data_IF_466311771046
#
_entry.id   IF_466311771046
#
_cell.length_a   1.000
_cell.length_b   1.000
_cell.length_c   1.000
_cell.angle_alpha   90.00
_cell.angle_beta   90.00
_cell.angle_gamma   90.00
#
_symmetry.space_group_name_H-M   'P 1'
#
loop_
_entity.id
_entity.type
_entity.pdbx_description
1 polymer ?
#
# COMPACT_ATOMS: atom_id res chain seq x y z
N UNK A 1 -22.09 30.32 -36.20
CA UNK A 1 -22.42 30.43 -37.38
C UNK A 1 -20.66 30.68 -37.93
N UNK A 2 -20.47 29.69 -39.08
CA UNK A 2 -19.05 30.10 -39.77
C UNK A 2 -19.14 31.18 -40.08
N UNK A 3 -17.74 31.73 -39.44
CA UNK A 3 -17.16 33.27 -40.16
C UNK A 3 -16.48 32.75 -41.34
N UNK A 4 -16.63 33.18 -42.53
CA UNK A 4 -15.79 33.52 -43.68
C UNK A 4 -14.51 34.69 -43.35
N UNK A 5 -13.23 34.73 -43.12
CA UNK A 5 -12.27 35.45 -42.96
C UNK A 5 -11.30 35.75 -43.90
N UNK A 6 -11.41 35.67 -44.93
CA UNK A 6 -10.62 35.46 -46.22
C UNK A 6 -11.51 35.62 -47.21
N UNK A 7 -10.97 36.36 -48.17
CA UNK A 7 -11.66 36.84 -49.78
C UNK A 7 -10.49 36.57 -50.61
N UNK A 8 -11.32 36.90 -52.04
CA UNK A 8 -10.12 36.83 -53.20
C UNK A 8 -10.69 37.78 -54.06
N UNK A 9 -9.57 38.48 -54.28
CA UNK A 9 -9.72 40.14 -54.76
C UNK A 9 -8.10 40.05 -55.91
N UNK A 10 -8.78 40.34 -57.21
CA UNK A 10 -7.38 40.26 -58.59
C UNK A 10 -6.66 38.76 -58.24
N UNK A 11 -7.52 37.83 -58.02
CA UNK A 11 -6.28 36.91 -57.51
C UNK A 11 -5.35 36.88 -56.10
N UNK A 12 -5.65 37.38 -55.32
CA UNK A 12 -4.97 38.14 -53.98
C UNK A 12 -5.91 37.71 -53.05
N UNK A 13 -5.68 37.22 -52.19
CA UNK A 13 -6.46 36.79 -50.65
C UNK A 13 -5.89 38.17 -49.81
N UNK A 14 -7.60 38.30 -49.43
CA UNK A 14 -8.14 39.63 -48.51
C UNK A 14 -8.31 39.09 -47.41
N UNK A 15 -7.71 38.68 -46.43
CA UNK A 15 -8.09 38.51 -44.93
C UNK A 15 -8.67 39.63 -44.05
N UNK A 16 -9.59 39.11 -42.75
CA UNK A 16 -10.03 40.32 -42.25
C UNK A 16 -9.04 41.08 -41.71
N UNK A 17 -7.96 40.41 -41.12
CA UNK A 17 -7.42 40.63 -39.94
C UNK A 17 -6.11 42.07 -40.33
N UNK A 18 -6.44 42.32 -41.79
CA UNK A 18 -5.70 43.33 -42.57
C UNK A 18 -6.24 44.72 -42.25
N UNK A 19 -7.58 45.50 -41.26
CA UNK A 19 -8.39 45.66 -41.33
C UNK A 19 -8.15 46.20 -39.99
N UNK A 20 -7.17 45.31 -38.79
CA UNK A 20 -6.51 45.54 -37.96
C UNK A 20 -5.10 46.02 -37.75
N UNK A 21 -4.80 46.89 -36.70
CA UNK A 21 -3.77 47.45 -36.63
C UNK A 21 -3.58 47.75 -34.73
N UNK A 22 -2.08 48.12 -34.44
CA UNK A 22 -1.91 48.48 -33.10
C UNK A 22 -0.95 50.05 -33.48
N UNK A 23 -1.99 50.96 -32.89
CA UNK A 23 -0.95 52.07 -32.30
C UNK A 23 -0.62 52.30 -30.97
N UNK A 24 0.31 52.71 -30.32
CA UNK A 24 0.79 53.09 -29.19
C UNK A 24 0.58 51.39 -28.23
N UNK A 25 0.48 50.54 -28.68
CA UNK A 25 0.26 49.21 -27.80
C UNK A 25 -1.66 49.19 -27.80
N UNK A 26 -2.13 49.92 -28.17
CA UNK A 26 -3.94 50.08 -28.67
C UNK A 26 -3.71 49.60 -30.03
N UNK A 27 -5.02 48.49 -29.98
CA UNK A 27 -5.45 47.68 -30.98
C UNK A 27 -6.82 48.18 -31.61
N UNK A 28 -6.78 48.62 -33.14
CA UNK A 28 -7.62 49.93 -33.40
C UNK A 28 -7.78 49.24 -34.87
N UNK A 29 -9.40 49.58 -35.51
CA UNK A 29 -9.36 49.30 -36.95
C UNK A 29 -9.10 50.15 -37.97
N UNK A 30 -8.63 50.42 -38.95
CA UNK A 30 -8.28 51.26 -40.02
C UNK A 30 -9.36 51.60 -40.50
N UNK A 31 -10.14 52.74 -40.91
CA UNK A 31 -11.00 52.76 -41.26
C UNK A 31 -11.10 53.39 -42.80
N UNK A 32 -10.18 53.37 -43.56
CA UNK A 32 -9.49 53.63 -45.07
C UNK A 32 -9.37 52.40 -45.35
N UNK A 33 -9.16 51.26 -44.78
CA UNK A 33 -9.00 49.70 -45.77
C UNK A 33 -10.12 49.62 -45.10
N UNK A 34 -11.28 49.68 -44.13
CA UNK A 34 -12.23 49.09 -43.78
C UNK A 34 -13.52 50.08 -44.95
N UNK A 35 -13.49 51.56 -45.38
CA UNK A 35 -14.09 51.70 -46.43
C UNK A 35 -13.81 51.32 -47.59
N UNK A 36 -12.41 51.18 -47.99
CA UNK A 36 -12.02 50.47 -49.52
C UNK A 36 -12.88 48.96 -49.52
N UNK A 37 -12.35 48.38 -48.18
CA UNK A 37 -13.24 46.95 -48.49
C UNK A 37 -14.90 46.90 -48.58
N UNK A 38 -15.52 48.25 -48.11
CA UNK A 38 -16.86 48.05 -47.99
C UNK A 38 -17.07 48.34 -49.47
N UNK A 39 -16.61 49.22 -50.10
CA UNK A 39 -16.46 49.89 -51.70
C UNK A 39 -16.55 48.48 -52.54
N UNK A 40 -15.34 47.16 -52.15
CA UNK A 40 -15.00 46.29 -53.03
C UNK A 40 -15.94 45.46 -53.01
N UNK A 41 -17.02 45.28 -51.57
CA UNK A 41 -18.14 44.51 -51.21
C UNK A 41 -19.03 45.19 -51.81
N UNK A 42 -19.52 46.58 -52.20
CA UNK A 42 -20.57 46.81 -52.68
C UNK A 42 -20.97 46.57 -54.20
N UNK A 43 -19.38 46.82 -54.95
CA UNK A 43 -19.04 46.62 -56.69
C UNK A 43 -19.16 44.97 -56.58
N UNK A 44 -19.71 44.13 -55.90
CA UNK A 44 -19.45 42.57 -55.37
C UNK A 44 -17.93 42.18 -56.20
N UNK A 45 -16.94 42.40 -55.93
CA UNK A 45 -15.31 42.67 -55.94
C UNK A 45 -15.03 41.45 -55.88
N UNK A 46 -15.84 40.59 -54.32
CA UNK A 46 -14.95 39.97 -53.25
C UNK A 46 -15.41 38.60 -53.57
N UNK A 47 -14.46 37.69 -54.19
CA UNK A 47 -15.06 36.20 -54.34
C UNK A 47 -14.60 35.47 -53.35
N UNK A 48 -15.17 34.19 -53.15
CA UNK A 48 -14.81 33.00 -52.34
C UNK A 48 -13.80 32.03 -52.84
N UNK A 49 -13.20 31.83 -51.69
CA UNK A 49 -11.63 31.11 -51.89
C UNK A 49 -11.75 29.48 -52.38
N UNK A 50 -12.62 29.09 -52.37
CA UNK A 50 -12.86 27.89 -52.81
C UNK A 50 -12.55 27.77 -54.29
N UNK A 51 -13.14 29.03 -55.25
CA UNK A 51 -13.18 28.73 -56.97
C UNK A 51 -14.52 28.46 -57.31
N UNK A 52 -15.86 28.03 -56.01
CA UNK A 52 -17.19 28.43 -55.89
C UNK A 52 -17.98 29.54 -57.20
N UNK A 53 -16.72 30.36 -57.16
CA UNK A 53 -17.63 31.90 -58.17
C UNK A 53 -18.79 32.57 -56.82
N UNK A 54 -19.07 32.13 -55.63
CA UNK A 54 -19.94 32.85 -55.26
C UNK A 54 -19.31 34.58 -54.59
N UNK A 55 -19.79 35.66 -54.39
CA UNK A 55 -19.67 36.99 -54.27
C UNK A 55 -19.80 36.89 -52.55
N UNK A 56 -19.08 37.83 -51.72
CA UNK A 56 -18.64 37.31 -50.57
C UNK A 56 -19.30 38.93 -50.34
N UNK A 57 -19.68 38.94 -48.91
CA UNK A 57 -20.31 40.78 -48.61
C UNK A 57 -19.25 40.54 -46.90
N UNK A 58 -18.83 41.93 -47.16
CA UNK A 58 -18.74 42.08 -45.61
C UNK A 58 -19.14 42.80 -44.61
N UNK A 59 -19.20 42.10 -43.71
CA UNK A 59 -20.32 42.13 -42.39
C UNK A 59 -19.30 42.65 -41.29
N UNK A 60 -19.31 43.68 -41.13
CA UNK A 60 -18.84 45.00 -40.16
C UNK A 60 -19.38 46.25 -39.85
N UNK A 61 -20.46 45.56 -38.25
CA UNK A 61 -21.35 46.86 -37.63
C UNK A 61 -20.41 48.14 -37.38
N UNK A 62 -21.11 49.23 -37.21
CA UNK A 62 -20.76 50.45 -36.83
C UNK A 62 -20.84 50.63 -35.40
N UNK A 63 -21.18 49.90 -34.84
CA UNK A 63 -21.43 50.20 -33.25
C UNK A 63 -20.49 49.08 -32.62
N UNK A 64 -19.84 49.48 -31.64
CA UNK A 64 -19.32 48.23 -30.83
C UNK A 64 -18.42 47.14 -30.83
N UNK A 65 -17.58 47.20 -32.27
CA UNK A 65 -16.58 46.36 -32.59
C UNK A 65 -16.97 44.78 -32.73
N UNK A 66 -18.35 44.90 -33.70
CA UNK A 66 -19.11 43.43 -33.94
C UNK A 66 -17.95 42.92 -34.29
N UNK A 67 -17.65 42.15 -34.33
CA UNK A 67 -17.19 40.83 -35.23
C UNK A 67 -17.23 40.73 -36.65
N UNK A 68 -15.69 41.55 -37.14
CA UNK A 68 -15.94 41.56 -38.87
C UNK A 68 -15.83 39.97 -39.19
N UNK A 69 -16.39 39.85 -40.09
CA UNK A 69 -16.48 38.60 -41.06
C UNK A 69 -16.97 38.89 -42.43
N UNK A 70 -16.28 37.86 -43.81
CA UNK A 70 -17.34 37.95 -44.74
C UNK A 70 -18.18 36.76 -44.89
N UNK A 71 -19.50 37.36 -45.67
CA UNK A 71 -20.72 36.10 -45.32
C UNK A 71 -21.08 36.11 -46.79
N UNK A 72 -21.00 34.86 -47.29
CA UNK A 72 -21.63 34.51 -48.66
C UNK A 72 -22.98 34.98 -49.13
N UNK A 73 -22.76 35.52 -50.14
CA UNK A 73 -24.11 36.58 -50.61
C UNK A 73 -24.91 35.20 -51.92
N UNK A 74 -26.32 34.81 -50.98
CA UNK A 74 -26.90 33.86 -50.98
C UNK A 74 -27.47 33.89 -52.90
N UNK A 75 -27.15 33.14 -53.78
CA UNK A 75 -27.87 32.83 -55.01
C UNK A 75 -26.94 33.63 -56.11
N UNK A 76 -25.37 33.79 -55.51
CA UNK A 76 -24.26 34.21 -56.32
C UNK A 76 -23.49 32.75 -56.47
N UNK A 77 -22.74 32.92 -57.34
CA UNK A 77 -21.72 31.21 -57.84
C UNK A 77 -22.42 30.15 -58.83
N UNK A 78 -21.07 29.26 -59.09
CA UNK A 78 -21.43 28.41 -60.23
C UNK A 78 -21.34 27.05 -60.00
N UNK A 79 -21.19 26.77 -58.53
CA UNK A 79 -20.99 25.64 -57.95
C UNK A 79 -21.59 25.49 -56.13
N UNK A 80 -21.64 24.12 -55.47
CA UNK A 80 -21.80 23.91 -54.44
C UNK A 80 -20.45 24.43 -53.32
N UNK A 81 -20.96 25.22 -52.42
CA UNK A 81 -19.62 25.66 -51.85
C UNK A 81 -18.92 24.59 -50.83
N UNK A 82 -17.87 24.39 -50.94
CA UNK A 82 -17.26 23.43 -49.81
C UNK A 82 -16.05 24.21 -49.11
N UNK A 83 -16.38 25.79 -49.00
CA UNK A 83 -15.14 26.56 -47.76
C UNK A 83 -15.19 25.97 -46.63
N UNK A 84 -14.30 25.57 -46.14
CA UNK A 84 -14.33 25.41 -44.83
C UNK A 84 -14.07 26.55 -43.93
N UNK A 85 -15.04 26.27 -42.75
CA UNK A 85 -14.96 27.38 -41.74
C UNK A 85 -14.35 27.36 -40.35
N UNK A 86 -13.59 28.46 -40.63
CA UNK A 86 -12.59 28.97 -39.49
C UNK A 86 -13.38 28.80 -38.26
N UNK A 87 -12.81 28.00 -37.00
CA UNK A 87 -13.61 28.20 -36.14
C UNK A 87 -13.15 29.46 -35.02
N UNK A 88 -13.56 30.31 -34.30
CA UNK A 88 -13.82 31.36 -33.67
C UNK A 88 -12.73 31.70 -32.99
N UNK A 89 -11.84 30.66 -32.64
CA UNK A 89 -11.13 30.73 -31.70
C UNK A 89 -9.41 30.70 -32.71
N UNK A 90 -9.12 30.36 -34.21
CA UNK A 90 -8.63 30.73 -35.38
C UNK A 90 -8.43 31.75 -36.04
N UNK A 91 -9.58 32.27 -35.83
CA UNK A 91 -9.82 33.76 -36.57
C UNK A 91 -9.27 34.99 -35.60
N UNK A 92 -9.12 34.85 -34.45
CA UNK A 92 -9.01 35.81 -33.28
C UNK A 92 -7.21 35.63 -33.11
N UNK A 93 -6.91 34.13 -33.28
CA UNK A 93 -5.48 33.95 -33.26
C UNK A 93 -4.54 34.33 -34.32
N UNK A 94 -5.17 34.60 -35.22
CA UNK A 94 -4.93 35.44 -36.69
C UNK A 94 -4.84 36.98 -36.27
N UNK A 95 -5.76 37.48 -36.27
CA UNK A 95 -6.16 38.79 -35.97
C UNK A 95 -4.85 39.43 -34.68
N UNK A 96 -4.55 38.43 -33.66
CA UNK A 96 -3.91 39.04 -32.46
C UNK A 96 -2.49 38.63 -33.21
N UNK A 97 -2.07 37.30 -33.56
CA UNK A 97 -0.49 37.26 -34.34
C UNK A 97 -0.30 38.54 -35.33
N UNK A 98 -1.31 38.69 -35.96
CA UNK A 98 -1.01 40.17 -37.00
C UNK A 98 -0.93 41.21 -36.68
N UNK A 99 -1.68 42.00 -35.61
CA UNK A 99 -1.64 42.83 -34.35
C UNK A 99 0.14 43.10 -33.93
N UNK A 100 0.19 41.73 -33.34
CA UNK A 100 1.94 41.02 -32.64
C UNK A 100 2.78 41.65 -33.36
N UNK A 101 2.87 41.21 -34.64
CA UNK A 101 3.55 41.30 -35.95
C UNK A 101 3.47 42.95 -36.28
N UNK A 102 2.04 43.92 -36.73
CA UNK A 102 3.07 45.10 -36.84
C UNK A 102 3.30 45.81 -36.22
N UNK A 103 2.79 45.53 -34.46
CA UNK A 103 3.09 46.51 -33.01
C UNK A 103 5.14 45.93 -33.24
N UNK A 104 5.57 44.67 -33.36
CA UNK A 104 7.02 44.63 -33.06
C UNK A 104 7.96 44.88 -34.21
N UNK A 105 7.00 44.22 -35.42
CA UNK A 105 8.33 44.38 -36.85
C UNK A 105 8.04 45.56 -37.43
N UNK A 106 7.25 46.11 -37.17
CA UNK A 106 7.18 47.82 -38.18
C UNK A 106 6.89 47.49 -39.48
N UNK A 107 6.70 46.98 -40.14
CA UNK A 107 6.66 46.51 -41.64
C UNK A 107 5.78 46.42 -42.45
N UNK A 108 5.69 46.99 -43.53
CA UNK A 108 4.41 47.43 -44.23
C UNK A 108 3.90 46.01 -45.35
N UNK A 109 4.59 45.50 -45.18
CA UNK A 109 4.64 43.99 -46.11
C UNK A 109 4.04 42.72 -45.65
N UNK A 110 3.34 42.74 -44.47
CA UNK A 110 2.84 41.52 -43.52
C UNK A 110 2.33 41.20 -44.37
N UNK A 111 1.99 40.16 -45.25
CA UNK A 111 1.07 39.52 -46.08
C UNK A 111 0.66 38.12 -45.32
N UNK A 112 -0.78 38.25 -45.31
CA UNK A 112 -1.52 36.94 -45.09
C UNK A 112 -1.53 36.07 -45.88
N UNK A 113 -1.08 34.75 -45.03
CA UNK A 113 -1.50 33.71 -46.62
C UNK A 113 -2.17 32.65 -45.81
N UNK A 114 -2.89 31.80 -46.09
CA UNK A 114 -3.49 30.75 -46.19
C UNK A 114 -5.08 30.74 -45.08
N UNK A 115 -5.73 30.29 -45.80
CA UNK A 115 -7.52 29.89 -45.61
C UNK A 115 -6.82 28.56 -44.45
N UNK A 116 -7.28 28.00 -43.46
CA UNK A 116 -6.67 26.72 -42.77
C UNK A 116 -8.44 26.10 -42.61
N UNK A 117 -8.55 24.90 -43.15
CA UNK A 117 -9.34 23.66 -42.91
C UNK A 117 -9.92 23.18 -43.91
N UNK A 118 -9.45 23.20 -45.32
CA UNK A 118 -9.90 21.60 -45.85
C UNK A 118 -9.45 21.67 -47.49
N UNK A 119 -8.58 20.21 -47.56
CA UNK A 119 -8.75 19.55 -48.89
C UNK A 119 -7.48 18.40 -48.44
N UNK A 120 -8.11 17.22 -48.99
CA UNK A 120 -7.35 16.18 -48.63
C UNK A 120 -5.36 16.37 -49.24
N UNK A 121 -4.52 15.48 -47.99
CA UNK A 121 -3.21 15.31 -47.76
C UNK A 121 -2.66 15.47 -49.71
N UNK A 122 -3.32 15.94 -50.76
CA UNK A 122 -1.67 15.87 -51.99
C UNK A 122 -1.92 16.81 -52.72
N UNK A 123 -2.77 17.90 -52.28
CA UNK A 123 -2.63 19.23 -53.73
C UNK A 123 -2.35 20.53 -53.08
N UNK A 124 -1.83 20.87 -52.05
CA UNK A 124 -1.93 22.15 -51.34
C UNK A 124 -0.01 22.36 -51.50
N UNK A 125 0.15 23.41 -52.14
CA UNK A 125 0.94 24.31 -51.25
C UNK A 125 1.76 24.48 -50.02
N UNK A 126 2.30 24.72 -49.34
CA UNK A 126 2.58 24.63 -48.20
C UNK A 126 3.35 26.15 -48.10
N UNK A 127 2.38 27.22 -47.17
CA UNK A 127 2.14 28.24 -47.16
C UNK A 127 2.46 28.66 -45.51
N UNK A 128 2.88 30.17 -45.47
CA UNK A 128 3.25 30.64 -43.78
C UNK A 128 1.60 31.15 -43.79
N UNK A 129 1.33 31.33 -42.68
CA UNK A 129 0.28 31.96 -41.76
C UNK A 129 0.31 33.51 -41.77
N UNK A 130 1.78 34.05 -41.95
CA UNK A 130 2.07 35.31 -42.07
C UNK A 130 3.37 35.20 -42.64
N UNK A 131 3.94 36.22 -43.75
CA UNK A 131 5.06 36.42 -43.89
C UNK A 131 5.33 38.13 -44.06
N UNK A 132 6.52 38.37 -43.85
CA UNK A 132 7.35 39.42 -44.14
C UNK A 132 8.51 38.85 -44.92
N UNK A 133 8.63 39.93 -46.19
CA UNK A 133 9.98 39.58 -46.97
C UNK A 133 11.13 40.45 -46.31
N UNK A 134 10.58 41.83 -46.21
CA UNK A 134 11.82 42.82 -45.22
C UNK A 134 12.48 42.27 -44.30
N UNK A 135 11.51 41.42 -43.06
CA UNK A 135 12.41 41.09 -42.12
C UNK A 135 12.70 39.66 -42.43
N UNK A 136 12.67 38.53 -43.36
CA UNK A 136 12.79 37.37 -43.52
C UNK A 136 12.19 36.45 -42.66
N UNK A 137 11.28 36.72 -42.25
CA UNK A 137 10.31 36.25 -41.07
C UNK A 137 9.24 35.82 -41.78
N UNK A 138 8.80 34.47 -41.16
CA UNK A 138 7.08 33.53 -40.88
C UNK A 138 6.74 33.22 -39.83
N UNK A 139 5.23 33.57 -39.27
CA UNK A 139 4.56 32.91 -38.78
C UNK A 139 3.44 31.86 -39.23
N UNK A 140 4.05 30.60 -38.68
CA UNK A 140 3.25 29.13 -39.19
C UNK A 140 2.30 28.68 -37.90
N UNK A 141 0.65 29.28 -37.49
CA UNK A 141 -0.03 28.59 -36.71
C UNK A 141 -0.45 27.81 -37.16
N UNK A 142 -1.23 27.03 -36.24
CA UNK A 142 -1.90 25.99 -35.96
C UNK A 142 -3.05 25.82 -35.06
N UNK A 143 -4.19 25.86 -34.96
CA UNK A 143 -5.33 25.77 -34.00
C UNK A 143 -5.54 24.66 -32.63
N UNK A 144 -5.24 23.09 -34.00
CA UNK A 144 -4.99 21.73 -33.40
C UNK A 144 -3.62 21.55 -34.35
N UNK A 145 -2.98 20.64 -33.07
CA UNK A 145 -2.06 19.98 -33.40
C UNK A 145 -1.77 18.64 -33.96
N UNK A 146 -2.88 18.35 -34.43
CA UNK A 146 -3.13 17.39 -35.38
C UNK A 146 -2.93 17.52 -36.83
N UNK A 147 -3.03 18.57 -37.37
CA UNK A 147 -2.53 19.42 -38.31
C UNK A 147 -1.22 19.70 -38.61
N UNK A 148 -0.16 19.29 -37.51
CA UNK A 148 1.11 19.54 -38.11
C UNK A 148 1.71 18.13 -38.74
N UNK A 149 1.92 18.59 -40.29
CA UNK A 149 2.44 17.48 -40.69
C UNK A 149 4.21 17.12 -40.96
N UNK A 150 4.71 16.60 -40.81
CA UNK A 150 6.08 16.37 -41.11
C UNK A 150 6.72 17.35 -42.23
N UNK A 151 6.31 17.14 -43.65
CA UNK A 151 6.57 17.10 -45.19
C UNK A 151 5.94 18.61 -45.19
N UNK A 152 5.31 19.42 -44.20
CA UNK A 152 4.95 20.66 -44.19
C UNK A 152 6.46 21.62 -43.35
N UNK A 153 6.59 20.76 -42.37
CA UNK A 153 8.24 21.69 -41.82
C UNK A 153 8.89 21.67 -42.57
N UNK A 154 9.78 20.23 -43.26
CA UNK A 154 10.85 20.46 -44.32
C UNK A 154 10.32 21.25 -45.32
N UNK A 155 9.46 21.10 -46.44
CA UNK A 155 9.79 22.37 -47.21
C UNK A 155 10.04 24.01 -47.10
N UNK A 156 8.99 24.35 -46.03
CA UNK A 156 9.52 25.70 -45.28
C UNK A 156 10.90 25.98 -45.01
N UNK A 157 11.55 25.03 -44.88
CA UNK A 157 12.97 25.11 -44.40
C UNK A 157 13.91 25.14 -45.66
N UNK A 158 13.30 24.93 -46.96
CA UNK A 158 13.71 24.83 -48.44
C UNK A 158 14.08 26.60 -49.18
N UNK A 159 12.81 27.35 -48.22
CA UNK A 159 12.99 28.06 -48.66
C UNK A 159 14.24 29.35 -48.05
N UNK A 160 15.13 28.91 -48.53
CA UNK A 160 16.27 30.67 -48.78
C UNK A 160 16.69 31.14 -47.92
N UNK A 161 16.89 31.28 -46.31
CA UNK A 161 16.62 31.91 -44.97
C UNK A 161 15.53 32.53 -45.30
N UNK A 162 14.19 32.08 -45.17
CA UNK A 162 13.18 32.50 -44.01
C UNK A 162 13.54 32.18 -42.71
N UNK A 163 13.22 33.03 -41.51
CA UNK A 163 13.22 32.54 -40.37
C UNK A 163 11.44 32.07 -40.23
N UNK A 164 11.13 31.18 -39.98
CA UNK A 164 10.57 30.20 -39.53
C UNK A 164 9.79 30.36 -38.08
N UNK A 165 8.87 31.16 -37.60
CA UNK A 165 8.18 31.05 -36.02
C UNK A 165 7.53 29.63 -36.28
N UNK A 166 7.02 28.53 -35.37
CA UNK A 166 6.00 27.72 -35.60
C UNK A 166 5.18 28.24 -33.79
N UNK A 167 3.96 28.04 -33.64
CA UNK A 167 2.92 28.63 -33.12
C UNK A 167 1.77 27.95 -32.96
N UNK A 168 1.23 27.01 -31.57
CA UNK A 168 0.18 26.07 -31.63
C UNK A 168 -0.65 27.04 -30.72
N UNK A 169 -2.39 26.92 -30.50
CA UNK A 169 -3.04 27.55 -29.90
C UNK A 169 -2.84 26.66 -28.40
N UNK A 170 -2.76 27.58 -27.49
CA UNK A 170 -2.21 26.85 -25.87
C UNK A 170 -3.21 25.89 -25.50
N UNK A 171 -4.56 25.68 -26.35
CA UNK A 171 -5.07 24.49 -25.70
C UNK A 171 -4.45 23.35 -25.91
N UNK A 172 -3.42 23.27 -26.72
CA UNK A 172 -2.97 21.71 -27.09
C UNK A 172 -1.85 21.74 -26.22
N UNK A 173 -1.02 22.42 -25.64
CA UNK A 173 -0.58 22.22 -24.12
C UNK A 173 -1.00 21.13 -23.44
N UNK A 174 -0.30 21.88 -22.06
CA UNK A 174 -0.33 20.46 -20.88
C UNK A 174 -0.87 19.29 -20.79
N UNK A 175 -0.02 18.27 -21.43
CA UNK A 175 -0.21 16.97 -21.23
C UNK A 175 1.06 16.49 -20.59
N UNK A 176 1.05 16.78 -19.47
CA UNK A 176 2.14 16.19 -18.43
C UNK A 176 1.67 14.33 -18.98
N UNK A 177 3.11 13.81 -18.71
CA UNK A 177 3.39 12.53 -18.90
C UNK A 177 3.05 12.01 -20.18
N UNK A 178 2.27 13.08 -21.37
CA UNK A 178 2.78 12.45 -22.42
C UNK A 178 3.50 13.60 -23.72
N UNK A 179 4.53 12.84 -24.66
CA UNK A 179 4.87 14.07 -25.15
C UNK A 179 4.31 13.67 -26.69
N UNK A 180 3.60 14.82 -27.21
CA UNK A 180 2.40 14.69 -27.85
C UNK A 180 3.68 14.97 -29.35
N UNK A 181 3.38 13.89 -30.44
CA UNK A 181 4.26 13.49 -31.73
C UNK A 181 4.40 14.85 -32.31
N UNK A 182 3.44 15.64 -32.57
CA UNK A 182 3.29 16.81 -33.48
C UNK A 182 3.89 18.26 -32.94
N UNK A 183 4.27 18.26 -31.32
CA UNK A 183 4.60 18.93 -30.30
C UNK A 183 6.29 18.60 -30.31
N UNK A 184 6.80 17.76 -30.90
CA UNK A 184 7.87 17.04 -30.66
C UNK A 184 8.89 17.49 -32.04
N UNK A 185 8.02 17.43 -32.86
CA UNK A 185 8.42 17.97 -34.49
C UNK A 185 8.87 19.32 -34.19
N UNK A 186 7.76 19.99 -33.42
CA UNK A 186 8.23 21.61 -33.60
C UNK A 186 8.88 21.86 -32.59
N UNK A 187 9.23 21.00 -31.51
CA UNK A 187 10.23 21.26 -30.86
C UNK A 187 11.62 20.69 -31.23
N UNK A 188 12.03 19.94 -32.04
CA UNK A 188 13.15 19.20 -32.45
C UNK A 188 13.24 20.61 -34.16
N UNK A 189 12.79 21.06 -34.21
CA UNK A 189 13.17 22.28 -35.04
C UNK A 189 13.54 23.53 -34.74
N UNK A 190 12.66 24.04 -33.81
CA UNK A 190 12.73 25.50 -33.27
C UNK A 190 13.54 26.06 -31.17
N UNK A 191 13.79 24.12 -30.78
CA UNK A 191 14.27 23.84 -29.66
C UNK A 191 13.30 23.94 -28.60
N UNK A 192 12.03 24.15 -28.65
CA UNK A 192 10.88 24.68 -27.98
C UNK A 192 9.34 24.61 -28.46
N UNK A 193 8.58 25.21 -27.75
CA UNK A 193 7.35 24.88 -28.21
C UNK A 193 6.65 26.37 -27.93
N UNK A 194 5.62 27.49 -28.72
CA UNK A 194 5.10 28.70 -28.66
C UNK A 194 3.75 28.11 -28.71
N UNK A 195 3.16 28.56 -27.58
CA UNK A 195 1.39 27.81 -27.33
C UNK A 195 1.21 29.58 -26.57
N UNK A 196 -0.02 29.54 -28.25
CA UNK A 196 -0.54 31.03 -27.85
C UNK A 196 -2.05 30.91 -27.47
N UNK A 197 -2.64 31.64 -26.38
CA UNK A 197 -3.62 31.71 -25.16
C UNK A 197 -4.41 33.19 -25.65
N UNK A 198 -5.54 32.77 -26.27
CA UNK A 198 -5.90 34.17 -26.23
C UNK A 198 -7.66 34.14 -25.79
N UNK A 199 -7.96 35.31 -25.24
CA UNK A 199 -9.50 36.11 -25.04
C UNK A 199 -10.12 36.95 -26.06
N UNK A 200 -10.66 35.90 -26.67
CA UNK A 200 -11.22 36.75 -28.36
C UNK A 200 -10.24 37.51 -28.86
N UNK A 201 -10.69 38.40 -29.97
CA UNK A 201 -9.69 39.37 -30.46
C UNK A 201 -8.50 40.51 -29.98
N UNK A 202 -8.79 40.28 -28.62
CA UNK A 202 -7.99 41.36 -27.52
C UNK A 202 -6.84 41.51 -27.85
N UNK A 203 -6.23 41.64 -28.50
CA UNK A 203 -4.13 42.00 -28.34
C UNK A 203 -3.77 42.21 -26.92
N UNK A 204 -4.92 42.45 -26.22
CA UNK A 204 -3.88 43.42 -24.82
C UNK A 204 -3.67 42.32 -23.64
N UNK A 205 -4.65 41.17 -24.09
CA UNK A 205 -5.11 40.15 -23.29
C UNK A 205 -4.70 39.04 -23.42
N UNK A 206 -3.81 38.84 -24.97
CA UNK A 206 -3.08 38.02 -25.50
C UNK A 206 -1.78 37.28 -24.73
N UNK A 207 -1.96 35.97 -24.81
CA UNK A 207 -0.76 35.41 -23.89
C UNK A 207 0.09 34.70 -24.71
N UNK A 208 0.83 34.36 -24.75
CA UNK A 208 2.20 33.23 -25.36
C UNK A 208 2.99 32.91 -24.25
N UNK A 209 3.09 31.60 -24.07
CA UNK A 209 3.93 30.49 -23.66
C UNK A 209 4.99 30.00 -24.16
N UNK A 210 5.89 30.01 -23.83
CA UNK A 210 7.12 28.98 -24.02
C UNK A 210 7.51 28.35 -23.03
N UNK A 211 7.33 26.76 -24.37
CA UNK A 211 7.63 25.14 -23.09
C UNK A 211 8.37 24.65 -23.71
N UNK A 212 9.10 23.33 -23.11
CA UNK A 212 9.75 22.08 -23.53
C UNK A 212 9.86 21.10 -22.77
N UNK A 213 9.57 19.88 -23.70
CA UNK A 213 9.39 18.75 -22.88
C UNK A 213 10.28 18.18 -22.65
N UNK A 214 10.56 17.37 -21.33
CA UNK A 214 11.74 16.62 -20.98
C UNK A 214 11.73 15.84 -19.97
N UNK A 215 12.44 14.37 -19.99
CA UNK A 215 12.20 13.38 -18.85
C UNK A 215 12.71 13.72 -17.72
N UNK A 216 11.78 13.40 -16.65
CA UNK A 216 12.24 13.58 -15.02
C UNK A 216 13.21 12.44 -14.69
N UNK A 217 13.29 12.44 -13.65
CA UNK A 217 14.22 10.96 -12.94
C UNK A 217 13.28 9.73 -13.12
N UNK A 218 12.22 9.35 -13.42
CA UNK A 218 11.75 8.68 -13.64
C UNK A 218 11.30 7.88 -14.84
N UNK A 219 11.84 8.83 -15.61
CA UNK A 219 11.57 8.78 -17.12
C UNK A 219 10.08 9.38 -17.40
N UNK A 220 9.73 10.03 -16.84
CA UNK A 220 8.39 10.32 -17.61
C UNK A 220 8.32 11.88 -18.14
N UNK A 221 7.76 12.24 -19.06
CA UNK A 221 7.58 13.46 -19.99
C UNK A 221 6.97 14.47 -19.13
N UNK A 222 7.48 15.32 -18.95
CA UNK A 222 7.02 16.58 -18.43
C UNK A 222 7.09 18.12 -19.18
N UNK A 223 5.92 18.92 -18.80
CA UNK A 223 6.03 19.86 -19.84
C UNK A 223 6.90 21.11 -18.99
N UNK A 224 7.60 21.56 -19.31
CA UNK A 224 8.13 22.50 -18.66
C UNK A 224 8.20 23.87 -18.99
N UNK A 225 7.38 24.82 -18.59
CA UNK A 225 7.63 26.25 -18.93
C UNK A 225 8.41 26.99 -18.14
N UNK A 226 9.12 27.95 -19.62
CA UNK A 226 10.30 28.76 -19.30
C UNK A 226 10.01 30.65 -19.66
N UNK A 227 8.83 30.48 -20.11
CA UNK A 227 8.64 31.71 -20.36
C UNK A 227 6.79 31.96 -20.50
N UNK A 228 6.33 33.00 -19.73
CA UNK A 228 4.78 32.96 -19.69
C UNK A 228 3.92 34.67 -19.59
N UNK A 229 4.21 35.13 -20.39
CA UNK A 229 3.66 36.61 -20.90
C UNK A 229 2.92 36.90 -21.34
N UNK A 230 2.36 38.40 -21.68
CA UNK A 230 1.76 38.66 -22.55
C UNK A 230 2.60 38.98 -23.93
N UNK A 231 1.57 38.86 -25.06
CA UNK A 231 2.18 38.91 -26.34
C UNK A 231 2.33 40.03 -26.81
N UNK A 232 2.07 41.12 -26.45
CA UNK A 232 2.51 42.52 -26.37
C UNK A 232 3.95 42.97 -25.77
N UNK A 233 4.63 42.03 -24.85
CA UNK A 233 5.80 41.97 -23.91
C UNK A 233 6.87 41.01 -24.61
N UNK A 234 6.46 40.64 -25.89
CA UNK A 234 7.33 40.11 -26.59
C UNK A 234 7.79 40.36 -27.23
N UNK A 235 9.35 40.99 -27.68
CA UNK A 235 9.61 41.71 -28.76
C UNK A 235 10.01 40.70 -29.53
N UNK A 236 10.12 41.37 -31.37
CA UNK A 236 11.12 40.40 -32.13
C UNK A 236 11.88 41.70 -32.79
N UNK A 237 13.39 40.51 -32.66
CA UNK A 237 14.63 41.73 -33.14
C UNK A 237 15.72 40.63 -34.22
N UNK A 238 16.21 40.80 -35.52
CA UNK A 238 16.77 39.95 -35.42
C UNK A 238 16.63 38.60 -36.00
N UNK A 239 15.01 38.30 -36.23
CA UNK A 239 14.70 37.02 -36.40
C UNK A 239 14.67 36.44 -34.75
N UNK A 240 14.49 37.16 -33.75
CA UNK A 240 14.78 36.39 -32.52
C UNK A 240 13.58 37.18 -31.87
N UNK A 241 13.34 36.33 -30.49
CA UNK A 241 12.19 36.66 -29.84
C UNK A 241 13.34 37.18 -28.58
N UNK A 242 12.56 38.64 -28.14
CA UNK A 242 13.36 38.90 -26.65
C UNK A 242 12.19 38.78 -25.48
N UNK A 243 12.15 38.93 -24.39
CA UNK A 243 11.71 39.47 -23.34
C UNK A 243 12.29 40.32 -22.19
N UNK A 244 12.07 41.58 -21.66
CA UNK A 244 13.25 42.47 -21.30
C UNK A 244 14.66 42.51 -21.30
N UNK A 245 14.88 42.55 -23.10
CA UNK A 245 16.02 42.55 -23.79
C UNK A 245 17.16 41.06 -23.52
N UNK A 246 16.16 40.36 -23.12
CA UNK A 246 16.59 38.50 -22.81
C UNK A 246 16.54 37.98 -24.01
N UNK A 247 16.84 37.26 -25.14
CA UNK A 247 16.33 36.17 -25.79
C UNK A 247 15.63 35.03 -25.08
N UNK A 248 14.67 34.73 -25.71
CA UNK A 248 13.86 33.44 -25.37
C UNK A 248 14.79 32.03 -25.47
N UNK A 249 16.09 32.48 -25.67
CA UNK A 249 16.50 31.25 -26.24
C UNK A 249 18.02 30.93 -25.17
N UNK A 250 17.95 32.51 -24.63
CA UNK A 250 19.27 32.32 -23.53
C UNK A 250 17.74 32.07 -22.22
N UNK A 251 16.99 32.34 -22.18
CA UNK A 251 15.78 31.71 -20.98
C UNK A 251 15.73 30.17 -21.25
N UNK A 252 15.56 30.10 -22.54
CA UNK A 252 15.32 28.43 -22.54
C UNK A 252 16.81 27.94 -21.72
N UNK A 253 18.03 27.88 -22.28
CA UNK A 253 19.28 27.47 -21.58
C UNK A 253 19.11 27.58 -20.49
N UNK A 254 18.96 28.41 -19.87
CA UNK A 254 18.75 28.95 -18.37
C UNK A 254 17.99 28.07 -17.64
N UNK A 255 16.56 27.91 -18.26
CA UNK A 255 15.56 26.83 -17.63
C UNK A 255 15.80 25.43 -17.65
N UNK A 256 16.65 24.84 -18.59
CA UNK A 256 17.05 23.87 -18.80
C UNK A 256 18.40 23.13 -18.28
N UNK A 257 19.28 24.21 -18.04
CA UNK A 257 20.16 23.68 -16.59
C UNK A 257 19.50 24.07 -15.02
N UNK A 258 18.59 24.60 -14.73
CA UNK A 258 17.75 24.64 -13.58
C UNK A 258 17.09 23.14 -13.84
N UNK A 259 16.64 23.04 -14.59
CA UNK A 259 16.25 21.45 -14.39
C UNK A 259 17.01 20.26 -14.39
N UNK A 260 17.97 20.37 -15.12
CA UNK A 260 18.88 18.97 -14.90
C UNK A 260 19.56 19.06 -13.70
N UNK A 261 20.00 21.02 -12.97
CA UNK A 261 20.64 20.73 -12.14
C UNK A 261 19.31 20.04 -11.05
N UNK A 262 18.28 20.51 -10.81
CA UNK A 262 17.73 19.49 -9.93
C UNK A 262 17.14 18.20 -10.04
N UNK A 263 17.60 17.89 -11.32
CA UNK A 263 17.57 16.18 -11.26
C UNK A 263 18.76 15.66 -11.03
N UNK A 264 19.65 16.12 -10.32
CA UNK A 264 21.50 15.54 -10.10
C UNK A 264 20.71 15.71 -8.77
N UNK A 265 20.68 16.90 -8.16
CA UNK A 265 20.45 17.22 -6.59
C UNK A 265 19.12 15.63 -6.42
N UNK A 266 18.27 15.79 -7.06
CA UNK A 266 17.43 14.26 -6.27
C UNK A 266 17.87 13.20 -6.32
N UNK A 267 18.63 12.93 -7.78
CA UNK A 267 19.41 11.78 -7.54
C UNK A 267 20.30 11.36 -6.83
N UNK A 268 21.44 12.43 -6.37
CA UNK A 268 22.10 11.97 -5.10
C UNK A 268 21.71 12.12 -3.75
N UNK A 269 19.94 12.79 -3.65
CA UNK A 269 19.44 12.66 -2.12
C UNK A 269 19.14 10.96 -2.25
N UNK A 270 18.80 10.05 -3.61
CA UNK A 270 18.16 9.16 -3.25
C UNK A 270 19.08 8.33 -3.13
N UNK A 271 20.28 8.43 -3.77
CA UNK A 271 21.30 7.55 -3.03
C UNK A 271 22.01 7.58 -1.98
N UNK A 272 21.73 8.87 -1.40
CA UNK A 272 22.22 9.08 -0.15
C UNK A 272 20.97 8.47 1.06
N UNK A 273 19.87 8.72 0.67
CA UNK A 273 18.54 7.71 1.24
C UNK A 273 19.32 6.32 0.95
N UNK A 274 19.23 5.61 0.54
CA UNK A 274 19.64 4.22 -0.09
C UNK A 274 20.83 3.76 0.93
N UNK A 275 21.99 4.39 0.79
CA UNK A 275 23.08 4.43 1.74
C UNK A 275 22.85 4.45 3.22
N UNK A 276 21.86 5.21 3.54
CA UNK A 276 21.44 4.96 5.38
C UNK A 276 20.53 4.26 5.31
N UNK A 277 19.47 3.58 4.64
CA UNK A 277 18.95 2.44 4.97
C UNK A 277 19.24 1.47 4.85
N UNK A 278 20.81 1.06 3.65
CA UNK A 278 21.53 0.03 3.98
C UNK A 278 22.48 0.02 5.31
N UNK A 279 22.99 1.39 5.84
CA UNK A 279 23.91 1.56 6.86
C UNK A 279 22.82 0.97 7.85
N UNK A 280 21.49 1.33 8.29
CA UNK A 280 20.54 0.90 8.79
C UNK A 280 20.07 -0.67 9.43
N UNK A 281 19.94 -1.18 8.27
CA UNK A 281 19.88 -2.65 7.57
C UNK A 281 21.16 -3.50 8.35
N UNK A 282 22.20 -2.82 8.09
CA UNK A 282 23.11 -3.80 8.52
C UNK A 282 23.52 -3.35 9.88
N UNK A 283 23.20 -2.53 10.68
CA UNK A 283 22.97 -2.54 12.20
C UNK A 283 22.16 -3.06 13.20
N UNK A 284 20.67 -3.04 12.38
CA UNK A 284 20.36 -4.42 12.42
C UNK A 284 20.45 -5.62 12.69
N UNK A 285 21.27 -5.78 11.69
CA UNK A 285 21.41 -7.37 11.46
C UNK A 285 22.82 -7.72 12.49
N UNK A 286 23.79 -6.94 12.41
CA UNK A 286 24.78 -7.13 13.50
C UNK A 286 24.32 -6.99 14.80
N UNK A 287 23.04 -6.10 15.19
CA UNK A 287 22.38 -6.22 16.87
C UNK A 287 21.90 -7.51 16.62
N UNK A 288 21.17 -7.92 15.80
CA UNK A 288 20.03 -9.56 15.86
C UNK A 288 21.39 -10.44 16.04
N UNK A 289 22.12 -10.50 14.83
CA UNK A 289 23.76 -11.46 15.41
C UNK A 289 24.76 -11.27 16.67
N UNK A 290 24.35 -10.29 17.77
CA UNK A 290 24.50 -10.02 19.20
C UNK A 290 23.99 -10.72 19.74
N UNK A 291 22.59 -10.27 19.65
CA UNK A 291 21.50 -10.93 20.60
C UNK A 291 21.32 -13.08 20.65
N UNK A 292 21.63 -13.45 19.14
CA UNK A 292 21.42 -14.58 19.12
C UNK A 292 23.05 -15.24 19.81
N UNK A 293 24.17 -14.58 19.68
CA UNK A 293 25.21 -15.08 20.00
C UNK A 293 25.17 -15.06 21.55
N UNK A 294 24.57 -13.73 22.07
CA UNK A 294 24.31 -13.99 23.61
C UNK A 294 23.24 -14.70 23.85
N UNK A 295 22.40 -15.26 23.50
CA UNK A 295 21.21 -16.16 23.56
C UNK A 295 21.59 -17.84 23.78
N UNK A 296 22.77 -17.47 22.81
CA UNK A 296 23.43 -19.24 22.53
C UNK A 296 24.50 -19.52 23.97
N UNK A 297 25.46 -18.42 24.23
CA UNK A 297 26.11 -18.47 25.42
C UNK A 297 25.90 -18.79 26.81
N UNK A 298 24.39 -17.95 26.72
CA UNK A 298 23.67 -18.30 28.00
C UNK A 298 22.69 -19.62 28.22
N UNK A 299 22.56 -20.13 26.98
CA UNK A 299 22.19 -21.25 26.88
C UNK A 299 23.06 -22.56 27.03
N UNK A 300 24.30 -22.10 26.41
CA UNK A 300 25.66 -23.36 26.87
C UNK A 300 25.38 -23.23 28.29
N UNK A 301 26.04 -22.08 29.17
CA UNK A 301 25.83 -21.96 30.10
C UNK A 301 25.25 -22.62 31.10
N UNK A 302 23.75 -22.42 30.83
CA UNK A 302 22.65 -23.30 31.48
C UNK A 302 22.92 -24.29 31.30
N UNK A 303 23.04 -24.88 30.17
CA UNK A 303 22.90 -26.36 30.00
C UNK A 303 24.56 -26.97 30.96
N UNK A 304 25.59 -26.23 30.58
CA UNK A 304 26.80 -26.70 31.86
C UNK A 304 26.18 -26.99 33.55
N UNK A 305 25.58 -25.18 34.12
CA UNK A 305 25.05 -25.53 35.16
C UNK A 305 24.22 -26.94 35.34
N UNK A 306 23.23 -27.28 34.51
CA UNK A 306 22.52 -28.08 34.94
C UNK A 306 22.81 -29.83 34.88
N UNK A 307 24.24 -29.96 34.03
CA UNK A 307 25.27 -31.19 34.23
C UNK A 307 26.02 -31.16 35.66
N UNK A 308 26.70 -29.79 35.74
CA UNK A 308 27.62 -29.71 37.35
C UNK A 308 26.14 -30.12 38.60
N UNK A 309 24.84 -29.53 38.43
CA UNK A 309 23.78 -30.19 39.32
C UNK A 309 23.37 -31.42 39.34
N UNK A 310 23.75 -32.31 37.80
CA UNK A 310 23.13 -33.53 37.83
C UNK A 310 24.28 -34.16 38.15
N UNK A 311 25.73 -34.12 37.66
CA UNK A 311 26.47 -34.71 38.76
C UNK A 311 26.48 -34.67 40.85
N UNK A 312 26.33 -33.35 40.63
CA UNK A 312 26.64 -33.45 42.35
C UNK A 312 25.04 -33.64 42.95
N UNK A 313 24.01 -34.14 42.15
CA UNK A 313 23.44 -34.69 42.52
C UNK A 313 23.24 -36.81 42.69
N UNK A 314 23.80 -36.96 41.25
CA UNK A 314 24.33 -38.44 41.39
C UNK A 314 25.35 -38.80 42.50
N UNK A 315 26.64 -38.08 42.75
CA UNK A 315 27.35 -38.29 43.86
C UNK A 315 26.37 -38.57 45.04
N UNK A 316 25.94 -37.31 45.49
CA UNK A 316 25.38 -37.64 46.88
C UNK A 316 24.00 -38.48 46.70
N UNK A 317 23.93 -38.89 46.47
CA UNK A 317 22.71 -40.41 45.88
C UNK A 317 23.96 -41.36 45.70
N UNK A 318 24.98 -41.53 45.39
CA UNK A 318 25.74 -42.90 45.48
C UNK A 318 26.30 -42.74 47.08
N UNK A 319 26.65 -41.60 47.40
CA UNK A 319 27.11 -41.42 48.90
C UNK A 319 25.68 -41.80 49.75
N UNK A 320 24.53 -41.58 49.69
CA UNK A 320 23.85 -42.17 50.46
C UNK A 320 23.05 -43.12 50.08
N UNK A 321 23.38 -43.81 49.69
CA UNK A 321 23.36 -45.04 49.46
C UNK A 321 24.50 -46.45 49.91
N UNK A 322 25.80 -46.17 49.82
CA UNK A 322 26.88 -46.31 50.49
C UNK A 322 26.77 -46.41 52.30
N UNK A 323 26.06 -45.34 52.61
CA UNK A 323 25.81 -45.29 53.54
C UNK A 323 24.49 -45.91 54.18
N UNK A 324 23.67 -46.37 53.38
CA UNK A 324 22.87 -46.93 53.98
C UNK A 324 23.15 -48.40 53.69
N UNK A 325 23.81 -48.95 52.55
CA UNK A 325 24.42 -50.21 52.99
C UNK A 325 25.01 -50.47 53.74
N UNK A 326 25.84 -49.88 54.36
CA UNK A 326 26.86 -49.65 55.85
C UNK A 326 25.95 -50.11 56.72
N UNK A 327 24.80 -49.45 57.06
CA UNK A 327 24.25 -49.52 58.24
C UNK A 327 23.53 -50.31 58.08
N UNK A 328 22.91 -50.82 56.98
CA UNK A 328 22.14 -52.61 56.77
C UNK A 328 23.17 -53.48 56.94
N UNK A 329 24.26 -52.89 57.01
CA UNK A 329 25.91 -54.37 56.79
C UNK A 329 25.98 -54.08 58.57
N UNK A 330 26.08 -53.46 59.23
CA UNK A 330 26.51 -53.21 60.53
C UNK A 330 25.18 -53.68 61.16
N UNK A 331 23.93 -53.33 60.86
CA UNK A 331 22.59 -54.02 61.62
C UNK A 331 22.46 -55.70 61.65
N UNK A 332 22.88 -55.89 60.61
CA UNK A 332 22.72 -57.42 60.19
C UNK A 332 23.72 -58.39 60.94
N UNK A 333 24.96 -57.50 60.91
CA UNK A 333 26.33 -57.81 61.85
C UNK A 333 26.33 -58.13 63.24
N UNK A 334 25.04 -57.03 63.99
CA UNK A 334 24.95 -57.40 65.34
C UNK A 334 22.82 -57.36 65.08
N UNK A 335 22.52 -58.33 64.71
CA UNK A 335 21.33 -58.57 64.65
C UNK A 335 20.81 -58.93 65.72
N UNK A 336 21.89 -60.15 66.57
CA UNK A 336 20.91 -60.67 67.68
C UNK A 336 21.31 -59.34 69.32
N UNK A 337 22.96 -59.05 68.88
CA UNK A 337 23.30 -58.34 70.11
C UNK A 337 22.27 -56.95 70.48
N UNK A 338 21.21 -56.59 69.22
CA UNK A 338 20.34 -55.08 69.09
C UNK A 338 19.26 -55.63 70.26
N UNK A 339 18.96 -56.77 70.58
CA UNK A 339 17.50 -57.46 71.56
C UNK A 339 18.30 -57.46 72.63
N UNK A 340 19.60 -57.05 73.19
CA UNK A 340 19.84 -57.69 74.22
C UNK A 340 19.54 -56.29 75.32
N UNK A 341 19.29 -54.84 74.61
CA UNK A 341 18.56 -53.68 75.18
C UNK A 341 17.25 -54.17 75.00
N UNK A 342 16.34 -53.25 75.81
CA UNK A 342 14.93 -52.75 75.30
C UNK A 342 14.38 -51.56 75.74
N UNK A 343 14.99 -50.62 75.61
CA UNK A 343 15.38 -49.38 75.94
C UNK A 343 14.85 -48.74 74.44
N UNK A 344 15.19 -48.64 73.59
CA UNK A 344 14.91 -48.32 72.15
C UNK A 344 14.28 -49.53 71.29
N UNK A 345 13.56 -49.47 70.19
CA UNK A 345 13.22 -49.58 69.14
C UNK A 345 14.39 -50.47 67.98
N UNK A 346 14.56 -51.45 67.92
CA UNK A 346 15.61 -52.25 67.01
C UNK A 346 14.43 -51.85 65.46
N UNK A 347 14.91 -51.03 64.84
CA UNK A 347 14.55 -50.66 63.08
C UNK A 347 16.25 -50.79 62.29
N UNK A 348 15.52 -51.41 61.13
CA UNK A 348 16.97 -51.38 60.21
C UNK A 348 16.68 -50.48 59.40
N UNK A 349 17.98 -49.90 58.57
CA UNK A 349 17.77 -48.67 57.74
C UNK A 349 17.06 -48.41 56.90
N UNK A 350 15.77 -49.27 56.55
CA UNK A 350 14.72 -48.80 56.06
C UNK A 350 13.59 -48.77 56.99
N UNK A 351 13.64 -48.43 58.45
CA UNK A 351 12.92 -48.03 59.51
C UNK A 351 11.62 -49.01 59.58
N UNK A 352 11.86 -50.22 59.31
CA UNK A 352 11.26 -51.17 59.50
C UNK A 352 11.61 -51.98 60.80
N UNK A 353 10.57 -51.88 61.86
CA UNK A 353 10.76 -52.21 63.76
C UNK A 353 10.63 -53.94 63.66
N UNK A 354 11.75 -54.33 64.18
CA UNK A 354 12.17 -56.02 64.33
C UNK A 354 11.96 -56.09 65.63
N UNK A 355 11.69 -57.38 66.04
CA UNK A 355 11.14 -58.12 67.23
C UNK A 355 11.58 -59.92 67.39
N UNK A 356 11.89 -59.82 68.79
CA UNK A 356 12.62 -61.30 69.04
C UNK A 356 11.49 -61.94 69.52
N UNK A 357 11.00 -63.46 68.99
CA UNK A 357 10.04 -64.10 70.01
C UNK A 357 10.83 -64.47 71.37
N UNK A 358 9.77 -64.18 72.29
CA UNK A 358 10.69 -64.78 73.73
C UNK A 358 10.23 -66.53 73.72
N UNK A 359 9.49 -67.05 73.16
CA UNK A 359 9.17 -68.73 73.09
C UNK A 359 10.24 -69.73 72.18
N UNK A 360 10.45 -69.10 71.11
CA UNK A 360 11.21 -69.97 69.84
C UNK A 360 12.73 -69.15 69.44
N UNK A 361 12.87 -67.71 69.74
CA UNK A 361 14.06 -66.66 69.61
C UNK A 361 14.07 -66.24 68.01
N UNK A 362 12.41 -66.84 67.51
CA UNK A 362 12.39 -65.90 66.29
C UNK A 362 12.67 -64.33 66.03
N UNK A 363 14.14 -63.93 65.08
CA UNK A 363 13.32 -62.45 65.08
C UNK A 363 13.01 -62.55 63.78
N UNK A 364 12.03 -61.49 63.47
CA UNK A 364 11.57 -60.72 62.28
C UNK A 364 10.84 -59.55 62.51
N UNK A 365 10.41 -58.95 61.57
CA UNK A 365 9.86 -57.81 61.43
C UNK A 365 8.14 -57.68 62.12
N UNK A 366 7.88 -56.38 63.19
CA UNK A 366 6.85 -56.76 63.75
C UNK A 366 5.53 -57.15 63.31
N UNK A 367 5.74 -57.34 62.17
CA UNK A 367 4.78 -58.04 60.90
C UNK A 367 4.41 -59.24 61.51
N UNK A 368 5.32 -60.34 61.57
CA UNK A 368 4.95 -61.64 62.59
C UNK A 368 4.97 -61.92 63.50
N UNK A 369 4.90 -60.81 64.32
CA UNK A 369 4.53 -61.32 66.06
C UNK A 369 2.54 -60.72 65.86
N UNK A 370 2.25 -61.64 67.29
CA UNK A 370 1.06 -60.90 67.42
C UNK A 370 1.07 -60.37 68.88
N UNK A 371 1.36 -60.22 69.26
CA UNK A 371 2.34 -59.29 70.88
C UNK A 371 3.58 -58.79 70.74
N UNK A 372 4.12 -57.42 71.47
CA UNK A 372 5.42 -57.06 71.17
C UNK A 372 5.43 -55.44 71.66
N UNK A 373 6.29 -55.36 72.85
CA UNK A 373 6.56 -54.47 73.55
C UNK A 373 6.03 -54.20 74.89
N UNK A 374 6.35 -53.80 75.68
CA UNK A 374 6.16 -53.68 76.84
C UNK A 374 7.21 -52.93 77.94
N UNK A 375 6.29 -52.78 79.22
CA UNK A 375 7.99 -52.50 80.07
C UNK A 375 8.86 -53.28 80.64
N UNK A 376 9.91 -52.92 80.19
CA UNK A 376 11.41 -54.30 79.75
C UNK A 376 11.41 -55.46 78.65
N UNK A 377 10.52 -55.33 77.73
CA UNK A 377 10.13 -55.91 76.76
C UNK A 377 9.91 -55.56 75.31
N UNK A 378 10.54 -54.22 75.48
CA UNK A 378 10.31 -53.50 73.83
C UNK A 378 10.73 -53.95 72.66
N UNK A 379 11.26 -54.76 72.56
CA UNK A 379 12.06 -55.49 71.59
C UNK A 379 11.54 -56.95 71.34
N UNK A 380 10.70 -57.61 72.58
CA UNK A 380 10.56 -58.86 72.54
C UNK A 380 9.11 -59.30 72.52
N UNK A 381 8.59 -60.30 71.86
CA UNK A 381 7.21 -60.57 72.10
C UNK A 381 6.54 -62.05 71.44
N UNK A 382 5.52 -62.87 71.10
CA UNK A 382 5.01 -63.44 70.74
C UNK A 382 4.82 -63.68 69.22
N UNK A 383 5.91 -64.66 68.34
CA UNK A 383 5.23 -64.84 67.38
C UNK A 383 4.08 -65.20 67.05
N UNK A 384 3.84 -65.34 65.96
CA UNK A 384 2.06 -65.52 65.50
C UNK A 384 1.95 -67.28 65.46
N UNK A 385 3.56 -67.73 65.18
CA UNK A 385 3.37 -69.57 65.57
C UNK A 385 3.62 -70.40 66.99
N UNK A 386 4.64 -69.36 67.51
CA UNK A 386 4.39 -70.10 69.51
C UNK A 386 3.38 -69.70 69.82
N UNK A 387 2.05 -69.01 69.56
CA UNK A 387 1.00 -68.49 69.77
C UNK A 387 0.04 -69.42 69.89
N UNK A 388 0.17 -69.86 68.45
CA UNK A 388 -0.87 -71.06 67.97
C UNK A 388 -0.73 -73.11 69.02
N UNK A 389 0.69 -73.30 69.61
CA UNK A 389 0.74 -74.23 70.46
C UNK A 389 0.35 -74.19 71.49
N UNK A 390 -0.76 -74.61 72.31
CA UNK A 390 -0.73 -75.37 73.70
C UNK A 390 -0.79 -76.56 74.29
N UNK A 391 0.37 -76.90 74.88
CA UNK A 391 0.31 -78.10 76.14
C UNK A 391 -0.88 -78.19 77.04
N UNK A 392 -1.30 -79.76 76.74
CA UNK A 392 -2.64 -80.56 77.35
C UNK A 392 -2.60 -80.71 79.05
N UNK A 393 -3.36 -80.96 79.83
CA UNK A 393 -3.10 -81.34 81.18
C UNK A 393 -4.43 -81.75 81.53
N UNK A 394 -4.22 -82.99 82.39
CA UNK A 394 -5.09 -83.92 82.08
C UNK A 394 -6.36 -83.67 83.34
N UNK A 395 -7.17 -83.34 82.99
CA UNK A 395 -8.30 -83.21 84.35
C UNK A 395 -10.05 -82.72 83.38
N UNK A 396 -10.09 -82.87 82.17
CA UNK A 396 -11.34 -82.36 81.20
C UNK A 396 -11.84 -83.60 80.80
N UNK A 397 -11.36 -84.72 80.48
CA UNK A 397 -12.15 -85.85 80.21
C UNK A 397 -13.51 -86.70 80.53
N UNK A 398 -13.46 -86.36 81.21
CA UNK A 398 -14.61 -87.01 82.17
C UNK A 398 -16.03 -86.20 82.16
N UNK A 399 -15.79 -84.93 81.92
CA UNK A 399 -17.18 -83.94 82.76
C UNK A 399 -17.94 -83.49 81.34
N UNK A 400 -18.88 -83.75 80.86
CA UNK A 400 -19.73 -83.68 79.94
C UNK A 400 -19.91 -83.34 77.84
N UNK A 401 -19.86 -84.58 77.59
CA UNK A 401 -20.57 -85.00 76.88
C UNK A 401 -21.93 -84.82 77.31
N UNK A 402 -22.71 -83.71 76.33
CA UNK A 402 -24.01 -83.38 76.43
C UNK A 402 -24.03 -82.07 77.30
N UNK A 403 -24.46 -80.82 76.45
CA UNK A 403 -25.30 -80.01 76.04
C UNK A 403 -24.85 -78.79 75.10
N UNK A 404 -25.37 -78.91 73.74
CA UNK A 404 -26.25 -78.01 73.67
C UNK A 404 -25.62 -76.47 73.76
N UNK A 405 -26.08 -75.47 72.56
CA UNK A 405 -26.47 -74.54 71.96
C UNK A 405 -25.52 -73.10 72.90
N UNK A 406 -25.67 -71.97 71.90
CA UNK A 406 -26.08 -71.25 70.96
C UNK A 406 -25.10 -70.14 70.29
N UNK A 407 -24.85 -69.85 69.07
CA UNK A 407 -24.79 -68.15 68.86
C UNK A 407 -25.60 -67.84 67.78
N UNK A 408 -26.95 -67.38 67.83
CA UNK A 408 -27.56 -67.12 67.07
C UNK A 408 -27.47 -66.51 65.73
N UNK A 409 -28.30 -66.81 64.98
CA UNK A 409 -28.07 -65.60 63.45
C UNK A 409 -29.34 -64.96 63.92
N UNK A 410 -29.03 -63.53 63.79
CA UNK A 410 -30.10 -62.42 63.74
C UNK A 410 -31.43 -62.52 62.64
N UNK A 411 -31.16 -62.97 61.50
CA UNK A 411 -32.53 -63.14 60.69
C UNK A 411 -33.24 -64.29 60.74
N UNK A 412 -33.10 -65.26 61.59
CA UNK A 412 -34.22 -65.96 62.13
C UNK A 412 -34.81 -66.03 63.27
N UNK A 413 -36.75 -66.13 62.80
CA UNK A 413 -37.07 -65.68 63.90
C UNK A 413 -37.39 -67.16 65.35
N UNK A 414 -36.86 -66.77 66.38
CA UNK A 414 -36.50 -67.61 67.42
C UNK A 414 -37.62 -68.33 67.92
N UNK A 415 -38.80 -68.09 67.62
CA UNK A 415 -39.92 -68.50 68.14
C UNK A 415 -40.38 -70.08 67.13
N UNK A 416 -40.25 -70.12 66.09
CA UNK A 416 -40.59 -70.82 64.65
C UNK A 416 -39.57 -71.36 63.94
N UNK A 417 -38.56 -70.68 64.20
CA UNK A 417 -37.03 -70.75 62.96
C UNK A 417 -37.34 -70.35 61.59
N UNK A 418 -38.50 -69.25 61.46
CA UNK A 418 -38.71 -68.97 60.16
C UNK A 418 -38.17 -67.74 59.95
N UNK A 419 -38.00 -67.12 59.03
CA UNK A 419 -36.94 -65.97 58.59
C UNK A 419 -37.72 -64.70 58.93
N UNK A 420 -37.01 -63.67 59.74
CA UNK A 420 -37.62 -62.66 59.72
C UNK A 420 -37.40 -61.66 58.72
N UNK A 421 -38.72 -60.55 58.55
CA UNK A 421 -38.56 -59.80 57.34
C UNK A 421 -39.29 -58.37 58.00
N UNK A 422 -39.16 -57.27 57.62
CA UNK A 422 -39.73 -55.80 57.52
C UNK A 422 -40.92 -56.10 57.39
N UNK A 423 -41.94 -55.56 58.06
CA UNK A 423 -42.89 -55.57 57.99
C UNK A 423 -43.27 -53.66 58.62
N UNK A 424 -44.30 -53.40 58.25
CA UNK A 424 -45.28 -51.98 58.38
C UNK A 424 -46.03 -51.95 59.14
N UNK A 425 -46.14 -51.32 60.16
CA UNK A 425 -47.26 -51.56 61.02
C UNK A 425 -47.79 -50.13 61.17
N UNK A 426 -49.00 -49.87 62.00
CA UNK A 426 -49.47 -48.69 62.27
C UNK A 426 -48.75 -47.67 62.94
N UNK A 427 -47.57 -47.88 63.65
CA UNK A 427 -46.69 -47.40 64.57
C UNK A 427 -45.07 -47.46 63.64
N UNK A 428 -44.90 -47.68 62.52
CA UNK A 428 -43.89 -47.51 61.72
C UNK A 428 -43.54 -49.31 61.64
N UNK A 429 -42.10 -49.12 60.38
CA UNK A 429 -41.62 -50.48 60.61
C UNK A 429 -40.86 -51.32 61.67
N UNK A 430 -41.14 -52.86 61.74
CA UNK A 430 -40.62 -53.76 62.93
C UNK A 430 -40.34 -55.08 61.79
N UNK A 431 -39.70 -55.93 62.75
CA UNK A 431 -39.42 -57.42 62.42
C UNK A 431 -40.06 -58.44 62.10
N UNK A 432 -41.09 -58.26 61.59
CA UNK A 432 -41.97 -59.79 61.83
C UNK A 432 -41.64 -61.40 60.97
N UNK A 433 -41.91 -62.32 61.67
CA UNK A 433 -42.15 -64.23 61.34
C UNK A 433 -42.94 -64.08 59.87
N UNK A 434 -41.72 -64.32 58.93
CA UNK A 434 -42.14 -64.96 57.39
C UNK A 434 -43.50 -65.77 57.60
N UNK A 435 -43.68 -66.65 58.60
CA UNK A 435 -45.01 -67.67 59.05
C UNK A 435 -46.13 -67.24 59.79
N UNK A 436 -46.63 -65.90 59.74
CA UNK A 436 -47.50 -64.90 60.55
C UNK A 436 -48.69 -65.62 59.45
N UNK A 437 -49.97 -66.17 60.21
CA UNK A 437 -50.83 -65.58 61.42
C UNK A 437 -50.46 -67.12 62.05
N UNK A 438 -49.71 -68.33 61.87
CA UNK A 438 -49.27 -69.40 62.16
C UNK A 438 -48.11 -68.87 63.46
N UNK A 439 -47.50 -67.94 63.73
CA UNK A 439 -46.60 -67.58 64.46
C UNK A 439 -46.10 -65.53 64.50
N UNK A 440 -46.64 -65.00 65.79
CA UNK A 440 -47.10 -63.67 65.68
C UNK A 440 -45.64 -62.90 66.37
N UNK A 441 -44.74 -63.46 66.66
CA UNK A 441 -43.19 -62.87 66.93
C UNK A 441 -43.12 -62.10 65.96
N UNK A 442 -42.77 -60.60 66.80
CA UNK A 442 -42.22 -59.23 66.29
C UNK A 442 -40.92 -59.01 66.94
N UNK A 443 -40.69 -58.07 66.41
CA UNK A 443 -38.90 -57.33 67.01
C UNK A 443 -39.00 -56.04 66.32
N UNK A 444 -38.91 -54.79 67.26
CA UNK A 444 -38.99 -53.64 66.42
C UNK A 444 -38.06 -53.25 65.94
N UNK A 445 -37.72 -52.77 64.88
CA UNK A 445 -36.14 -52.34 63.91
C UNK A 445 -35.88 -51.20 64.45
N UNK A 446 -34.89 -51.06 65.75
CA UNK A 446 -33.89 -49.77 65.75
C UNK A 446 -33.46 -48.68 65.34
N UNK A 447 -34.12 -47.72 65.09
CA UNK A 447 -33.67 -46.57 64.19
C UNK A 447 -32.48 -46.86 63.52
#
# INVERSE_FOLDING_TARGET
>A
MAKRTVALYKDKYIGIETIYTVINGKQINIPEKLRELRDKSHNDELFCPCGCGMNLVLVAGDKNLREQHFRAKIGTGESECSVPTESETSIDSKIVLKCWLDDKLNSKDIESRVPIEEIGGTSRKIEFTFFSKSNRLAIRYWRTRSNILEDNLDVLDNLSGIHVIYIVDGSNGNTNEQYPEALMKIQKKQGYCLLLDIEGLDYSKAKIRAIFYAKDIHGLWQEIEFLSNKLSEIEIKDNQMFMNDISVISLLEKRKKEFSDRQHLEEERRLALKIKLEEQRRKILEQQEKIRLEKERQREESERKAREIEEYERIKAEELEKEKQRRDADFKKNLESNFQQQDTQVRDAEDNRWIKCEICGKIAKESEFISYGGSGHMNLGKCKECSKNKCITKVEIINKLITKTDHYDTTICPKCGGKLRICNGKYGKFYGCSNHPKCNFTKPLKK
#
